data_IF_484751613967
#
_entry.id   IF_484751613967
#
_cell.length_a   1.000
_cell.length_b   1.000
_cell.length_c   1.000
_cell.angle_alpha   90.00
_cell.angle_beta   90.00
_cell.angle_gamma   90.00
#
_symmetry.space_group_name_H-M   'P 1'
#
loop_
_entity.id
_entity.type
_entity.pdbx_description
1 polymer ?
#
# COMPACT_ATOMS: atom_id res chain seq x y z
N UNK A 1 40.50 -47.56 38.02
CA UNK A 1 39.09 -47.13 37.19
C UNK A 1 38.63 -48.00 36.78
N UNK A 2 37.65 -48.73 36.64
CA UNK A 2 36.81 -50.11 36.13
C UNK A 2 36.98 -49.71 34.42
N UNK A 3 36.69 -50.52 33.10
CA UNK A 3 36.53 -50.00 31.98
C UNK A 3 35.34 -49.31 31.93
N UNK A 4 34.46 -49.67 32.43
CA UNK A 4 32.76 -49.40 32.20
C UNK A 4 33.28 -47.76 32.43
N UNK A 5 33.80 -47.15 33.34
CA UNK A 5 33.68 -46.17 33.94
C UNK A 5 34.94 -45.61 32.40
N UNK A 6 35.45 -45.41 32.15
CA UNK A 6 36.37 -44.82 30.55
C UNK A 6 35.19 -44.61 29.77
N UNK A 7 34.46 -45.99 30.00
CA UNK A 7 33.70 -46.00 28.94
C UNK A 7 32.36 -44.81 29.07
N UNK A 8 31.85 -44.83 30.64
CA UNK A 8 31.09 -43.62 30.51
C UNK A 8 31.24 -41.89 30.45
N UNK A 9 32.61 -42.38 30.99
CA UNK A 9 33.00 -40.67 30.42
C UNK A 9 33.30 -40.21 29.18
N UNK A 10 33.69 -40.99 28.15
CA UNK A 10 33.46 -41.00 26.64
C UNK A 10 32.75 -40.74 26.47
N UNK A 11 31.70 -41.53 26.73
CA UNK A 11 29.53 -41.08 26.06
C UNK A 11 29.44 -39.87 27.00
N UNK A 12 29.32 -39.77 27.50
CA UNK A 12 28.98 -38.14 28.19
C UNK A 12 29.61 -37.07 27.48
N UNK A 13 31.01 -37.33 27.22
CA UNK A 13 31.86 -36.18 26.26
C UNK A 13 30.97 -36.02 25.14
N UNK A 14 30.88 -37.36 24.47
CA UNK A 14 30.35 -37.55 22.87
C UNK A 14 29.01 -36.71 23.20
N UNK A 15 28.33 -36.78 23.99
CA UNK A 15 27.37 -36.20 23.78
C UNK A 15 27.05 -34.71 24.65
N UNK A 16 27.80 -34.01 25.32
CA UNK A 16 28.15 -33.03 25.35
C UNK A 16 28.45 -32.04 23.77
N UNK A 17 29.35 -32.83 22.86
CA UNK A 17 29.76 -32.35 21.91
C UNK A 17 28.58 -32.52 20.96
N UNK A 18 27.67 -33.52 21.14
CA UNK A 18 26.78 -33.30 20.19
C UNK A 18 25.43 -31.84 20.28
N UNK A 19 25.49 -31.96 22.04
CA UNK A 19 24.11 -30.88 22.48
C UNK A 19 25.45 -29.69 21.87
N UNK A 20 26.22 -29.55 21.91
CA UNK A 20 26.73 -28.09 21.90
C UNK A 20 26.87 -28.13 20.62
N UNK A 21 26.80 -28.68 19.22
CA UNK A 21 26.62 -28.94 17.84
C UNK A 21 25.22 -28.63 17.25
N UNK A 22 24.07 -29.09 18.10
CA UNK A 22 22.41 -29.08 18.16
C UNK A 22 22.38 -27.16 18.08
N UNK A 23 22.92 -26.89 19.47
CA UNK A 23 22.76 -25.72 20.16
C UNK A 23 23.20 -24.62 18.81
N UNK A 24 24.54 -24.71 18.12
CA UNK A 24 24.93 -23.89 16.64
C UNK A 24 24.11 -24.00 15.54
N UNK A 25 23.85 -25.24 15.78
CA UNK A 25 23.15 -25.36 13.92
C UNK A 25 21.33 -24.78 14.73
N UNK A 26 20.55 -24.67 15.48
CA UNK A 26 19.60 -24.09 15.60
C UNK A 26 19.64 -22.23 15.86
N UNK A 27 20.82 -22.00 16.00
CA UNK A 27 21.26 -20.39 16.61
C UNK A 27 21.22 -20.17 14.57
N UNK A 28 21.77 -20.84 13.76
CA UNK A 28 22.07 -21.19 12.39
C UNK A 28 21.00 -21.00 11.93
N UNK A 29 19.68 -21.81 12.00
CA UNK A 29 18.86 -22.40 11.53
C UNK A 29 17.59 -20.88 11.61
N UNK A 30 17.58 -20.30 13.06
CA UNK A 30 16.89 -19.33 13.57
C UNK A 30 17.46 -17.74 13.07
N UNK A 31 18.61 -17.63 12.60
CA UNK A 31 19.37 -16.69 12.12
C UNK A 31 18.72 -16.62 10.36
N UNK A 32 19.00 -18.07 9.89
CA UNK A 32 18.68 -18.07 8.41
C UNK A 32 16.85 -17.53 8.41
N UNK A 33 16.02 -18.23 9.10
CA UNK A 33 14.63 -18.44 9.32
C UNK A 33 14.27 -16.55 8.97
N UNK A 34 15.00 -15.96 10.11
CA UNK A 34 14.85 -14.41 10.27
C UNK A 34 15.19 -13.82 8.99
N UNK A 35 16.06 -14.04 8.16
CA UNK A 35 16.55 -13.41 7.18
C UNK A 35 15.92 -13.63 5.81
N UNK A 36 15.38 -14.73 5.87
CA UNK A 36 14.12 -15.02 4.47
C UNK A 36 12.85 -14.90 5.10
N UNK A 37 12.46 -14.77 6.54
CA UNK A 37 11.30 -13.91 6.45
C UNK A 37 11.33 -12.43 6.10
N UNK A 38 12.48 -11.80 6.62
CA UNK A 38 12.73 -10.70 6.49
C UNK A 38 12.46 -10.01 4.51
N UNK A 39 13.24 -11.28 3.85
CA UNK A 39 13.11 -10.82 2.08
C UNK A 39 11.28 -10.94 1.89
N UNK A 40 10.83 -11.96 2.05
CA UNK A 40 9.75 -12.64 1.70
C UNK A 40 9.13 -11.10 2.23
N UNK A 41 8.72 -10.55 3.51
CA UNK A 41 8.30 -9.33 3.65
C UNK A 41 8.38 -8.24 2.61
N UNK A 42 9.75 -7.97 2.61
CA UNK A 42 10.25 -7.01 1.69
C UNK A 42 9.61 -7.13 0.16
N UNK A 43 9.99 -8.40 -0.07
CA UNK A 43 9.29 -9.01 -1.69
C UNK A 43 7.74 -8.21 -1.70
N UNK A 44 7.16 -8.71 -0.25
CA UNK A 44 5.54 -8.47 -0.81
C UNK A 44 5.29 -7.08 -0.80
N UNK A 45 6.02 -6.89 0.20
CA UNK A 45 5.65 -4.96 0.44
C UNK A 45 6.09 -4.59 -0.80
N UNK A 46 7.22 -4.53 -1.78
CA UNK A 46 7.23 -4.20 -2.82
C UNK A 46 6.36 -4.37 -3.79
N UNK A 47 6.31 -5.78 -4.50
CA UNK A 47 5.08 -6.09 -5.21
C UNK A 47 3.81 -5.56 -4.97
N UNK A 48 3.31 -5.13 -3.59
CA UNK A 48 1.80 -4.36 -3.42
C UNK A 48 2.34 -2.81 -3.60
N UNK A 49 3.79 -2.37 -3.26
CA UNK A 49 3.53 -0.78 -3.85
C UNK A 49 3.52 -0.69 -5.65
N UNK A 50 4.40 -1.87 -5.80
CA UNK A 50 4.68 -1.73 -7.69
C UNK A 50 3.18 -1.69 -8.41
N UNK A 51 2.27 -2.95 -7.67
CA UNK A 51 0.73 -2.85 -7.97
C UNK A 51 0.58 -1.32 -7.90
N UNK A 52 0.37 -0.53 -6.66
CA UNK A 52 -0.60 0.50 -6.73
C UNK A 52 -0.17 1.72 -7.54
N UNK A 53 1.35 1.66 -7.79
CA UNK A 53 2.65 2.77 -8.05
C UNK A 53 1.66 2.29 -10.02
N UNK A 54 1.87 1.06 -10.21
CA UNK A 54 1.27 1.35 -11.80
C UNK A 54 0.19 1.28 -12.17
N UNK A 55 -0.62 0.71 -11.52
CA UNK A 55 -2.40 1.28 -11.63
C UNK A 55 -2.45 2.88 -11.62
N UNK A 56 -1.88 3.39 -10.63
CA UNK A 56 -1.82 5.06 -10.58
C UNK A 56 -1.44 5.25 -12.30
N UNK A 57 0.23 5.02 -12.62
CA UNK A 57 0.27 5.93 -13.93
C UNK A 57 -0.27 5.34 -14.70
N UNK A 58 -0.83 4.15 -14.79
CA UNK A 58 -2.25 3.92 -15.76
C UNK A 58 -3.36 4.72 -16.59
N UNK A 59 -3.49 5.30 -15.06
CA UNK A 59 -5.19 6.04 -15.16
C UNK A 59 -4.94 7.35 -14.52
N UNK A 60 -3.37 7.96 -14.20
CA UNK A 60 -3.09 9.13 -13.77
C UNK A 60 -3.24 10.43 -14.89
N UNK A 61 -4.01 10.23 -16.61
CA UNK A 61 -4.76 11.27 -17.57
C UNK A 61 -5.80 11.13 -16.98
N UNK A 62 -6.64 10.80 -16.31
CA UNK A 62 -7.99 10.64 -15.90
C UNK A 62 -8.43 11.33 -14.73
N UNK A 63 -7.54 12.17 -14.06
CA UNK A 63 -6.73 12.74 -12.76
C UNK A 63 -7.00 14.55 -13.16
N UNK A 64 -6.47 14.32 -14.74
CA UNK A 64 -6.13 16.03 -15.01
C UNK A 64 -7.28 16.77 -14.99
N UNK A 65 -8.31 16.45 -15.50
CA UNK A 65 -9.64 16.65 -15.60
C UNK A 65 -10.18 17.29 -14.58
N UNK A 66 -10.13 18.40 -14.51
CA UNK A 66 -11.71 18.72 -12.47
C UNK A 66 -12.47 18.03 -12.86
N UNK A 67 -13.27 18.11 -14.00
CA UNK A 67 -14.72 17.30 -13.90
C UNK A 67 -14.66 16.06 -14.04
N UNK A 68 -14.13 15.04 -14.10
CA UNK A 68 -13.84 13.95 -13.31
C UNK A 68 -14.31 13.77 -11.67
N UNK A 69 -13.58 14.52 -11.11
CA UNK A 69 -14.21 14.65 -9.66
C UNK A 69 -15.54 14.49 -9.19
N UNK A 70 -16.60 15.46 -10.44
CA UNK A 70 -18.08 15.38 -10.08
C UNK A 70 -18.73 14.91 -11.43
N UNK A 71 -18.22 14.24 -12.69
CA UNK A 71 -19.14 13.71 -13.24
C UNK A 71 -18.68 12.16 -13.67
N UNK A 72 -17.68 11.61 -13.19
CA UNK A 72 -16.95 10.37 -13.33
C UNK A 72 -16.22 10.20 -12.39
N UNK A 73 -16.29 10.36 -11.06
CA UNK A 73 -15.75 9.85 -9.96
C UNK A 73 -15.62 8.79 -9.54
N UNK A 74 -16.90 8.15 -9.62
CA UNK A 74 -16.97 6.84 -9.43
C UNK A 74 -16.16 5.42 -10.46
N UNK A 75 -16.56 6.08 -11.63
CA UNK A 75 -15.36 5.75 -12.97
C UNK A 75 -14.05 5.33 -12.69
N UNK A 76 -13.72 6.92 -12.33
CA UNK A 76 -12.14 6.77 -11.94
C UNK A 76 -11.53 6.01 -10.87
N UNK A 77 -12.72 6.57 -10.18
CA UNK A 77 -12.36 5.80 -8.68
C UNK A 77 -11.73 4.27 -9.09
N UNK A 78 -12.90 3.58 -9.58
CA UNK A 78 -12.77 2.13 -9.84
C UNK A 78 -11.47 1.69 -11.13
N UNK A 79 -11.37 2.60 -11.90
CA UNK A 79 -9.95 2.57 -12.28
C UNK A 79 -8.72 2.43 -11.23
N UNK A 80 -8.54 3.32 -10.44
CA UNK A 80 -7.58 3.63 -9.50
C UNK A 80 -7.88 2.62 -8.41
N UNK A 81 -8.56 1.46 -8.45
CA UNK A 81 -8.72 0.60 -7.33
C UNK A 81 -8.72 -0.92 -7.92
N UNK A 82 -8.72 -0.69 -9.43
CA UNK A 82 -8.65 -2.07 -10.19
C UNK A 82 -7.41 -3.04 -10.21
N UNK A 83 -7.33 -3.66 -8.79
CA UNK A 83 -6.75 -4.45 -8.57
C UNK A 83 -6.96 -5.53 -7.30
N UNK A 84 -6.42 -6.51 -7.34
CA UNK A 84 -6.90 -7.72 -6.57
C UNK A 84 -7.24 -7.30 -4.76
N UNK A 85 -6.07 -6.57 -4.36
CA UNK A 85 -6.30 -5.58 -3.46
C UNK A 85 -7.06 -4.46 -2.71
N UNK A 86 -7.96 -4.03 -3.93
CA UNK A 86 -8.35 -2.60 -3.89
C UNK A 86 -10.07 -2.69 -4.24
N UNK A 87 -10.30 -4.04 -4.93
CA UNK A 87 -11.38 -3.94 -6.40
C UNK A 87 -12.77 -4.14 -5.60
N UNK A 88 -12.73 -4.12 -4.19
CA UNK A 88 -13.78 -4.18 -3.13
C UNK A 88 -14.30 -2.84 -2.92
N UNK A 89 -13.26 -2.30 -3.31
CA UNK A 89 -13.77 -0.37 -2.37
C UNK A 89 -14.46 -0.54 -3.43
N UNK A 90 -15.02 -0.54 -4.81
CA UNK A 90 -15.90 0.01 -5.91
C UNK A 90 -17.36 -0.49 -5.85
N UNK A 91 -17.37 -1.23 -4.61
CA UNK A 91 -18.81 -1.49 -4.04
C UNK A 91 -19.43 -0.52 -2.65
N UNK A 92 -18.38 0.05 -2.13
CA UNK A 92 -18.09 1.38 -1.76
C UNK A 92 -18.68 2.70 -2.17
N UNK A 93 -18.12 2.83 -3.19
CA UNK A 93 -18.57 4.04 -4.18
C UNK A 93 -20.44 3.59 -5.08
N UNK A 94 -20.52 2.73 -5.29
CA UNK A 94 -21.98 2.12 -6.06
C UNK A 94 -22.74 2.46 -4.68
N UNK A 95 -22.61 1.85 -3.40
CA UNK A 95 -23.26 2.20 -2.05
C UNK A 95 -22.75 3.08 -1.52
N UNK A 96 -23.00 4.11 -1.13
CA UNK A 96 -22.65 5.11 -0.67
C UNK A 96 -23.20 5.15 1.04
N UNK A 97 -22.17 5.04 2.44
CA UNK A 97 -22.77 4.97 3.38
C UNK A 97 -23.50 3.86 3.94
N UNK A 98 -23.43 2.21 3.30
CA UNK A 98 -24.08 1.34 3.27
C UNK A 98 -23.17 0.91 4.40
N UNK A 99 -23.46 -0.12 5.61
CA UNK A 99 -22.12 0.12 6.71
C UNK A 99 -21.06 -1.43 6.42
N UNK A 100 -21.73 -2.27 5.76
CA UNK A 100 -20.37 -3.34 5.33
C UNK A 100 -19.23 -2.21 4.36
N UNK A 101 -20.12 -2.23 3.59
CA UNK A 101 -19.58 -0.82 2.14
C UNK A 101 -18.56 -0.12 2.73
N UNK A 102 -19.35 0.62 3.81
CA UNK A 102 -17.89 1.60 4.81
C UNK A 102 -16.96 0.90 5.40
N UNK A 103 -17.76 0.18 5.88
CA UNK A 103 -16.22 -0.95 6.81
C UNK A 103 -15.28 -1.37 5.77
N UNK A 104 -15.46 -1.74 4.88
CA UNK A 104 -14.74 -2.38 3.29
C UNK A 104 -13.76 -0.99 2.92
N UNK A 105 -14.38 -0.22 2.69
CA UNK A 105 -13.22 0.99 2.32
C UNK A 105 -12.37 1.32 3.31
N UNK A 106 -12.83 1.58 4.51
CA UNK A 106 -11.81 1.96 5.67
C UNK A 106 -11.14 0.82 5.92
N UNK A 107 -11.09 -0.73 5.70
CA UNK A 107 -10.40 -1.17 6.25
C UNK A 107 -9.27 -1.21 5.15
N UNK A 108 -9.36 -1.04 3.87
CA UNK A 108 -8.66 -0.69 2.68
C UNK A 108 -8.22 0.04 2.83
N UNK A 109 -8.43 1.03 2.92
CA UNK A 109 -7.52 2.42 3.46
C UNK A 109 -6.63 2.51 4.96
N UNK A 110 -6.72 1.81 5.53
CA UNK A 110 -5.81 1.63 6.63
C UNK A 110 -4.93 0.90 5.99
N UNK A 111 -4.99 -0.15 5.73
CA UNK A 111 -4.16 -1.47 4.60
C UNK A 111 -3.48 -0.69 4.14
N UNK A 112 -3.34 0.19 2.83
CA UNK A 112 -2.71 1.71 2.17
C UNK A 112 -2.13 2.47 3.13
N UNK A 113 -2.61 2.71 4.23
CA UNK A 113 -1.69 3.67 5.38
C UNK A 113 -0.66 2.79 5.94
N UNK A 114 -1.27 1.66 6.43
CA UNK A 114 0.02 0.85 7.08
C UNK A 114 1.28 0.34 5.98
N UNK A 115 0.92 -0.17 5.07
CA UNK A 115 2.05 -0.36 3.87
C UNK A 115 2.89 0.97 3.85
N UNK A 116 2.15 2.30 3.67
CA UNK A 116 3.07 3.46 3.16
C UNK A 116 4.31 3.63 4.84
N UNK A 117 3.53 3.07 5.80
CA UNK A 117 4.73 3.09 7.02
C UNK A 117 5.33 1.78 6.98
N UNK A 118 5.36 1.02 6.68
CA UNK A 118 5.73 -0.18 6.37
C UNK A 118 6.98 0.02 5.59
N UNK A 119 7.09 0.66 4.15
CA UNK A 119 7.95 0.73 2.93
C UNK A 119 8.72 1.78 4.14
N UNK A 120 8.53 2.61 4.87
CA UNK A 120 9.51 3.35 5.60
C UNK A 120 10.19 2.66 6.77
N UNK A 121 9.57 1.10 7.18
CA UNK A 121 10.25 0.83 8.25
C UNK A 121 11.25 -0.36 7.86
N UNK A 122 11.51 -0.82 6.46
CA UNK A 122 11.83 -2.17 6.07
C UNK A 122 12.73 -1.63 4.90
N UNK A 123 12.78 0.15 4.25
CA UNK A 123 13.69 -0.01 3.28
C UNK A 123 14.32 1.33 3.60
N UNK A 124 15.04 1.51 3.14
CA UNK A 124 16.07 2.64 3.68
C UNK A 124 15.97 3.63 2.85
N UNK A 125 16.42 5.20 3.35
CA UNK A 125 16.75 6.09 2.56
C UNK A 125 15.85 6.64 1.60
N UNK A 126 16.29 7.71 1.43
CA UNK A 126 15.25 8.58 0.24
C UNK A 126 13.87 8.25 -0.47
N UNK A 127 14.50 7.62 -1.24
CA UNK A 127 13.59 6.20 -2.21
C UNK A 127 12.21 5.82 -1.33
N UNK A 128 12.57 5.10 -0.30
CA UNK A 128 11.39 4.83 0.58
C UNK A 128 10.57 5.63 1.42
N UNK A 129 11.19 6.88 1.80
CA UNK A 129 10.39 7.84 2.10
C UNK A 129 9.60 8.39 0.82
N UNK A 130 9.73 8.78 -0.17
CA UNK A 130 8.85 8.99 -1.17
C UNK A 130 8.28 7.55 -1.88
N UNK A 131 8.12 6.82 -1.76
CA UNK A 131 7.35 5.17 -2.12
C UNK A 131 6.45 5.50 -1.10
N UNK A 132 7.11 5.13 0.30
CA UNK A 132 5.77 5.77 1.27
C UNK A 132 4.66 6.67 1.27
N UNK A 133 5.53 7.87 1.19
CA UNK A 133 4.83 9.56 1.13
C UNK A 133 3.77 9.45 -0.26
N UNK A 134 4.11 8.69 -1.49
CA UNK A 134 3.22 8.27 -2.25
C UNK A 134 2.08 7.04 -1.97
N UNK A 135 2.44 5.97 -1.53
CA UNK A 135 1.20 5.56 -1.09
C UNK A 135 0.14 6.25 -0.06
N UNK A 136 0.28 6.80 0.84
CA UNK A 136 -0.28 7.25 1.83
C UNK A 136 -1.03 8.46 0.95
N UNK A 137 -0.21 9.48 0.25
CA UNK A 137 -0.99 10.19 -0.84
C UNK A 137 -2.09 9.42 -1.96
N UNK A 138 -1.73 8.91 -1.97
CA UNK A 138 -2.88 7.86 -3.02
C UNK A 138 -4.23 7.61 -2.26
N UNK A 139 -3.74 6.70 -1.19
CA UNK A 139 -4.85 6.48 -0.23
C UNK A 139 -5.51 7.48 0.45
N UNK A 140 -5.09 8.83 1.00
CA UNK A 140 -6.03 9.58 1.09
C UNK A 140 -6.41 10.62 -0.17
N UNK A 141 -6.16 10.25 -1.65
CA UNK A 141 -7.12 10.79 -2.83
C UNK A 141 -8.43 10.10 -2.80
N UNK A 142 -8.09 8.55 -2.88
CA UNK A 142 -9.02 7.84 -2.65
C UNK A 142 -10.26 7.97 -1.69
N UNK A 143 -9.82 8.40 -0.40
CA UNK A 143 -10.63 8.83 0.56
C UNK A 143 -11.59 9.73 0.16
N UNK A 144 -10.90 10.98 0.01
CA UNK A 144 -11.73 12.09 -0.52
C UNK A 144 -12.52 12.23 -1.60
N UNK A 145 -11.76 10.96 -2.84
CA UNK A 145 -12.91 10.76 -3.61
C UNK A 145 -14.17 10.10 -3.21
N UNK A 146 -14.10 8.97 -2.39
CA UNK A 146 -15.74 8.90 -1.64
C UNK A 146 -16.21 9.22 -1.13
N UNK A 147 -15.66 10.60 -0.51
CA UNK A 147 -16.42 11.62 0.33
C UNK A 147 -17.20 12.33 -0.65
N UNK A 148 -16.74 12.64 -1.95
CA UNK A 148 -17.26 13.35 -2.91
C UNK A 148 -17.98 12.47 -3.62
N UNK A 149 -17.93 11.09 -3.94
CA UNK A 149 -19.18 10.25 -4.49
C UNK A 149 -20.22 10.17 -3.16
N UNK A 150 -19.95 10.23 -1.95
CA UNK A 150 -21.14 10.45 -0.65
C UNK A 150 -22.05 11.71 -1.32
N UNK A 151 -21.21 12.83 -1.71
CA UNK A 151 -22.02 14.22 -1.80
C UNK A 151 -22.52 14.03 -2.84
N UNK A 152 -22.49 13.22 -4.00
CA UNK A 152 -22.91 13.49 -5.31
C UNK A 152 -24.23 12.03 -5.21
N UNK A 153 -24.41 11.73 -4.30
CA UNK A 153 -25.12 10.62 -4.07
C UNK A 153 -26.02 11.11 -3.13
N UNK A 154 -26.14 12.29 -2.43
CA UNK A 154 -27.06 12.95 -1.16
C UNK A 154 -27.83 13.71 -2.39
N UNK A 155 -26.69 14.43 -3.25
CA UNK A 155 -27.57 15.65 -4.48
C UNK A 155 -28.92 15.34 -5.28
N UNK A 156 -28.34 13.73 -5.69
CA UNK A 156 -29.35 12.78 -6.55
C UNK A 156 -30.48 12.67 -5.61
N UNK A 157 -30.45 12.20 -4.52
CA UNK A 157 -31.36 11.89 -3.51
C UNK A 157 -32.46 12.91 -2.93
N UNK A 158 -31.77 14.48 -3.01
CA UNK A 158 -32.06 15.57 -2.83
C UNK A 158 -33.00 15.83 -4.15
N UNK A 159 -32.48 15.72 -5.38
CA UNK A 159 -33.47 15.92 -6.59
C UNK A 159 -34.53 15.51 -6.90
N UNK A 160 -34.05 13.83 -6.46
CA UNK A 160 -35.42 12.52 -6.59
C UNK A 160 -36.23 12.90 -5.45
N UNK A 161 -36.22 13.60 -4.15
CA UNK A 161 -37.39 14.14 -3.22
C UNK A 161 -38.04 15.14 -3.54
N UNK A 162 -37.06 16.60 -4.22
CA UNK A 162 -37.24 17.45 -4.44
C UNK A 162 -38.49 17.66 -5.57
N UNK A 163 -38.36 16.68 -6.56
CA UNK A 163 -38.75 16.60 -7.63
C UNK A 163 -38.37 18.03 -7.99
N UNK A 164 -37.32 18.68 -8.43
CA UNK A 164 -37.03 19.86 -8.75
C UNK A 164 -35.93 19.46 -9.68
N UNK A 165 -35.37 19.68 -10.94
CA UNK A 165 -34.28 18.71 -11.68
C UNK A 165 -33.00 19.71 -11.09
N UNK A 166 -32.02 19.62 -11.09
CA UNK A 166 -30.73 20.08 -10.82
C UNK A 166 -30.32 20.74 -12.22
N UNK A 167 -30.15 21.92 -12.29
CA UNK A 167 -29.57 22.52 -13.31
C UNK A 167 -27.98 21.82 -12.97
N UNK A 168 -27.43 21.59 -14.45
CA UNK A 168 -26.06 21.09 -14.51
C UNK A 168 -25.35 22.24 -14.07
N UNK A 169 -25.34 23.39 -14.05
CA UNK A 169 -24.16 24.62 -13.85
C UNK A 169 -24.21 24.86 -12.12
N UNK A 170 -25.79 24.33 -11.79
CA UNK A 170 -25.61 24.56 -10.29
C UNK A 170 -25.08 23.41 -9.88
N UNK A 171 -25.42 22.19 -10.22
CA UNK A 171 -24.50 20.63 -10.14
C UNK A 171 -23.34 20.96 -9.82
N UNK A 172 -22.51 21.21 -11.12
CA UNK A 172 -20.95 21.32 -11.04
C UNK A 172 -20.98 22.35 -10.09
N UNK A 173 -21.03 23.40 -9.94
CA UNK A 173 -20.79 24.47 -8.83
C UNK A 173 -20.75 23.93 -7.30
N UNK A 174 -21.96 23.08 -7.50
CA UNK A 174 -22.08 22.75 -5.90
C UNK A 174 -21.11 21.66 -5.43
N UNK A 175 -21.00 20.96 -6.31
CA UNK A 175 -19.44 19.95 -6.81
C UNK A 175 -18.02 20.12 -6.76
N UNK A 176 -17.93 21.39 -7.17
CA UNK A 176 -16.86 21.65 -7.13
C UNK A 176 -16.58 22.74 -6.06
N UNK A 177 -17.23 23.21 -5.36
CA UNK A 177 -16.64 23.64 -3.96
C UNK A 177 -16.80 22.77 -2.84
N UNK A 178 -17.34 21.41 -3.36
CA UNK A 178 -17.13 20.53 -2.29
C UNK A 178 -15.65 19.66 -2.87
N UNK A 179 -14.95 19.48 -3.65
CA UNK A 179 -14.00 19.03 -4.26
C UNK A 179 -13.21 19.95 -3.78
N UNK A 180 -13.30 21.35 -4.03
CA UNK A 180 -12.07 22.26 -2.89
C UNK A 180 -12.36 22.02 -2.04
N UNK A 181 -13.34 22.11 -1.11
CA UNK A 181 -13.10 21.71 0.46
C UNK A 181 -12.59 20.61 0.64
N UNK A 182 -12.52 19.42 0.47
CA UNK A 182 -12.26 17.95 0.77
C UNK A 182 -10.52 17.70 -0.15
N UNK A 183 -9.81 19.31 -0.43
CA UNK A 183 -7.96 19.21 -1.52
C UNK A 183 -8.30 18.52 -2.29
N UNK A 184 -9.02 17.65 -2.85
CA UNK A 184 -8.71 16.98 -3.69
C UNK A 184 -7.86 17.29 -5.27
N UNK A 185 -8.07 18.43 -5.14
CA UNK A 185 -7.08 19.50 -6.00
C UNK A 185 -5.13 19.23 -5.63
N UNK A 186 -5.33 19.39 -4.67
CA UNK A 186 -3.93 19.50 -4.00
C UNK A 186 -3.37 17.99 -3.60
N UNK A 187 -4.55 17.14 -3.08
CA UNK A 187 -3.56 15.72 -3.20
C UNK A 187 -3.69 15.23 -4.81
N UNK A 188 -4.26 15.54 -5.98
CA UNK A 188 -4.18 15.46 -7.34
C UNK A 188 -2.87 15.99 -7.62
N UNK A 189 -2.63 17.25 -7.06
CA UNK A 189 -1.39 17.84 -7.73
C UNK A 189 0.14 17.21 -6.77
N UNK A 190 -0.08 16.87 -5.73
CA UNK A 190 0.57 16.63 -4.62
C UNK A 190 1.24 14.87 -5.53
N UNK A 191 0.15 13.95 -5.68
CA UNK A 191 0.18 12.93 -6.12
C UNK A 191 1.28 12.71 -7.60
N UNK A 192 0.65 14.09 -8.29
CA UNK A 192 1.37 14.46 -9.81
C UNK A 192 3.28 14.04 -9.36
N UNK A 193 3.63 15.64 -8.46
CA UNK A 193 4.76 15.87 -8.29
C UNK A 193 5.66 14.47 -7.94
N UNK A 194 4.55 13.89 -6.62
CA UNK A 194 5.72 12.32 -6.16
C UNK A 194 6.21 11.94 -7.23
N UNK A 195 4.89 11.25 -8.20
CA UNK A 195 5.10 10.91 -9.82
C UNK A 195 5.78 11.18 -10.34
N UNK A 196 6.70 12.44 -10.34
CA UNK A 196 7.56 12.64 -11.21
C UNK A 196 9.23 12.40 -10.63
N UNK A 197 8.89 12.72 -9.00
CA UNK A 197 10.10 12.53 -8.20
C UNK A 197 10.48 10.71 -8.71
N UNK A 198 9.36 9.84 -8.34
CA UNK A 198 9.15 8.31 -8.60
C UNK A 198 10.57 8.41 -9.77
N UNK A 199 9.88 9.19 -10.90
CA UNK A 199 10.50 8.56 -12.26
C UNK A 199 12.16 9.34 -11.84
N UNK A 200 12.42 9.99 -11.83
CA UNK A 200 13.26 11.02 -11.70
C UNK A 200 14.25 10.49 -10.84
N UNK A 201 13.98 9.66 -9.47
CA UNK A 201 14.89 9.21 -8.79
C UNK A 201 14.96 7.84 -9.01
N UNK A 202 14.35 7.17 -10.13
CA UNK A 202 13.99 5.50 -10.16
C UNK A 202 13.91 4.68 -9.21
N UNK A 203 12.58 4.92 -8.21
CA UNK A 203 12.69 4.84 -7.18
C UNK A 203 12.29 3.11 -6.99
N UNK A 204 11.60 2.80 -7.95
CA UNK A 204 10.86 2.00 -7.90
C UNK A 204 12.22 0.31 -8.62
N UNK A 205 13.09 0.98 -9.01
CA UNK A 205 14.11 0.25 -9.29
C UNK A 205 15.04 0.03 -7.76
N UNK A 206 15.47 1.31 -7.41
CA UNK A 206 15.88 1.11 -6.20
C UNK A 206 15.35 0.49 -5.07
N UNK A 207 14.02 0.41 -5.02
CA UNK A 207 13.45 -0.52 -3.77
C UNK A 207 13.49 -1.93 -4.65
N UNK A 208 13.27 -2.23 -5.80
CA UNK A 208 13.52 -3.31 -6.42
C UNK A 208 14.85 -4.53 -5.85
N UNK A 209 15.65 -3.39 -6.22
CA UNK A 209 17.30 -3.73 -5.82
C UNK A 209 17.42 -4.06 -4.29
N UNK A 210 17.31 -3.39 -3.45
CA UNK A 210 16.98 -3.16 -1.99
C UNK A 210 16.36 -4.63 -1.44
N UNK A 211 15.71 -5.33 -2.26
CA UNK A 211 15.21 -6.79 -2.11
C UNK A 211 16.10 -7.69 -2.62
N UNK A 212 16.68 -7.29 -3.59
CA UNK A 212 17.35 -8.41 -4.56
C UNK A 212 18.81 -8.73 -3.84
N UNK A 213 19.42 -7.93 -2.53
CA UNK A 213 20.32 -8.24 -1.65
C UNK A 213 21.34 -9.17 -1.21
N UNK A 214 20.95 -10.37 -2.26
CA UNK A 214 21.54 -11.77 -2.58
C UNK A 214 23.03 -11.78 -3.05
N UNK A 215 23.07 -10.34 -4.02
CA UNK A 215 24.89 -10.35 -4.51
C UNK A 215 25.11 -9.96 -3.36
N UNK A 216 26.01 -11.13 -2.77
CA UNK A 216 27.04 -11.13 -2.75
C UNK A 216 28.04 -10.75 -2.65
N UNK A 217 28.44 -8.82 -2.50
CA UNK A 217 29.73 -7.99 -2.82
C UNK A 217 30.90 -9.60 -2.85
N UNK A 218 31.07 -9.82 -4.27
CA UNK A 218 32.30 -10.03 -4.48
C UNK A 218 33.35 -9.11 -4.51
N UNK A 219 34.17 -9.15 -2.51
CA UNK A 219 35.21 -8.78 -2.65
C UNK A 219 36.02 -8.68 -3.78
N UNK A 220 36.87 -7.90 -4.71
CA UNK A 220 37.69 -7.56 -5.27
C UNK A 220 38.54 -7.08 -4.42
#
# INVERSE_FOLDING_TARGET
MSHSEIVNIAVSIVSIIIALVAIFQTKQQIALSNKQQLFDRRLSCFLEFNTIYKLYVSNKLYLKDESTFYHTNDLVFSWLTNCIELEEMTLAVSKPLHQEEQKMLLTKYEKLKNLAIEISMIFDGETARIAGEFVSSFADLLKSMYQQQVYISKLKEQETVDRIPLYLDDYESKCRKMVEKLGIFDMRDKLEHLDHEMAQKCVTDSLKNSVCLTRVTKNE
#
